data_IF_214949652284
#
_entry.id   IF_214949652284
#
_cell.length_a   1.000
_cell.length_b   1.000
_cell.length_c   1.000
_cell.angle_alpha   90.00
_cell.angle_beta   90.00
_cell.angle_gamma   90.00
#
_symmetry.space_group_name_H-M   'P 1'
#
loop_
_entity.id
_entity.type
_entity.pdbx_description
1 polymer ?
#
# COMPACT_ATOMS: atom_id res chain seq x y z
N UNK A 1 -9.28 7.55 20.64
CA UNK A 1 -8.27 6.26 20.75
C UNK A 1 -7.96 6.23 19.10
N UNK A 2 -6.63 7.22 19.04
CA UNK A 2 -5.86 6.70 17.78
C UNK A 2 -5.10 6.23 17.51
N UNK A 3 -4.39 5.28 16.23
CA UNK A 3 -3.10 4.70 16.38
C UNK A 3 -2.23 5.86 16.41
N UNK A 4 -1.38 5.64 17.40
CA UNK A 4 0.11 6.38 17.67
C UNK A 4 1.50 6.26 16.60
N UNK A 5 2.14 4.72 16.40
CA UNK A 5 3.09 4.19 16.01
C UNK A 5 2.69 4.09 14.72
N UNK A 6 2.97 4.58 13.61
CA UNK A 6 2.89 4.21 12.08
C UNK A 6 3.70 3.90 12.01
N UNK A 7 3.55 3.06 10.94
CA UNK A 7 4.64 2.14 10.09
C UNK A 7 4.34 2.62 8.49
N UNK A 8 5.33 3.01 8.11
CA UNK A 8 4.89 3.09 6.37
C UNK A 8 5.53 2.00 5.59
N UNK A 9 5.27 1.12 4.86
CA UNK A 9 5.61 -0.03 3.88
C UNK A 9 5.48 0.74 2.35
N UNK A 10 6.70 0.66 2.02
CA UNK A 10 6.85 0.80 0.74
C UNK A 10 7.00 -0.71 0.00
N UNK A 11 6.50 -1.13 -1.33
CA UNK A 11 6.85 -2.38 -1.84
C UNK A 11 7.21 -1.73 -3.00
N UNK A 12 8.35 -2.02 -3.27
CA UNK A 12 9.36 -1.42 -4.53
C UNK A 12 9.55 -2.79 -5.74
N UNK A 13 8.46 -2.45 -6.68
CA UNK A 13 8.40 -3.35 -7.86
C UNK A 13 9.04 -2.88 -8.80
N UNK A 14 9.56 -1.74 -9.08
CA UNK A 14 10.55 -1.32 -10.47
C UNK A 14 9.60 0.36 -10.06
N UNK A 15 9.48 0.72 -9.32
CA UNK A 15 9.30 2.40 -9.12
C UNK A 15 10.36 3.47 -8.96
N UNK A 16 10.33 4.20 -9.68
CA UNK A 16 11.43 5.40 -9.81
C UNK A 16 11.78 6.35 -8.39
N UNK A 17 10.85 6.35 -7.78
CA UNK A 17 11.01 7.64 -6.86
C UNK A 17 12.17 6.75 -5.69
N UNK A 18 13.01 7.75 -5.23
CA UNK A 18 14.05 6.81 -4.39
C UNK A 18 13.84 6.68 -2.83
N UNK A 19 14.81 5.56 -2.01
CA UNK A 19 14.23 5.55 -0.84
C UNK A 19 14.97 6.65 -0.08
N UNK A 20 15.49 7.49 -0.58
CA UNK A 20 15.90 8.92 0.45
C UNK A 20 14.80 10.13 0.31
N UNK A 21 13.87 9.81 -1.02
CA UNK A 21 12.93 10.77 -0.57
C UNK A 21 11.68 10.28 -0.13
N UNK A 22 11.42 8.85 -0.30
CA UNK A 22 10.22 8.29 0.87
C UNK A 22 10.85 8.57 2.48
N UNK A 23 12.03 8.09 2.63
CA UNK A 23 12.84 8.58 4.18
C UNK A 23 12.53 9.66 4.62
N UNK A 24 12.82 10.77 3.74
CA UNK A 24 12.26 11.99 4.09
C UNK A 24 10.82 12.02 4.25
N UNK A 25 10.01 11.95 3.19
CA UNK A 25 8.65 12.15 3.43
C UNK A 25 8.11 11.45 4.57
N UNK A 26 8.78 10.53 5.41
CA UNK A 26 8.36 9.50 6.50
C UNK A 26 8.84 9.90 7.40
N UNK A 27 10.30 10.53 7.62
CA UNK A 27 10.19 11.73 8.59
C UNK A 27 9.85 12.64 9.32
N UNK A 28 9.03 13.28 7.56
CA UNK A 28 8.17 14.54 7.51
C UNK A 28 6.82 13.89 8.48
N UNK A 29 6.48 12.95 7.98
CA UNK A 29 5.47 12.92 8.81
C UNK A 29 4.91 11.66 10.30
N UNK A 30 6.24 11.69 10.65
CA UNK A 30 6.75 10.85 12.17
C UNK A 30 6.50 9.43 11.74
N UNK A 31 6.65 8.69 10.88
CA UNK A 31 6.58 7.07 10.36
C UNK A 31 7.88 6.74 10.44
N UNK A 32 7.92 5.82 10.90
CA UNK A 32 8.54 4.54 10.41
C UNK A 32 8.83 4.23 9.44
N UNK A 33 9.73 4.02 7.85
CA UNK A 33 9.27 3.86 6.65
C UNK A 33 9.94 1.92 6.87
N UNK A 34 9.28 1.23 6.18
CA UNK A 34 10.00 -0.21 5.37
C UNK A 34 9.85 -0.22 4.46
N UNK A 35 11.02 -0.50 3.30
CA UNK A 35 10.96 -0.71 2.14
C UNK A 35 11.18 -1.92 1.72
N UNK A 36 10.05 -2.43 1.35
CA UNK A 36 11.03 -4.17 0.44
C UNK A 36 10.86 -3.87 -1.21
N UNK A 37 12.02 -4.49 -1.32
CA UNK A 37 12.55 -4.88 -2.73
C UNK A 37 11.79 -5.97 -2.69
N UNK A 38 11.15 -5.79 -4.20
CA UNK A 38 10.44 -7.62 -4.37
C UNK A 38 10.24 -7.52 -6.19
N UNK A 39 11.15 -6.80 -6.66
CA UNK A 39 11.11 -6.81 -7.95
C UNK A 39 10.72 -8.28 -8.49
N UNK A 40 12.35 -8.82 -8.27
CA UNK A 40 12.39 -10.27 -8.53
C UNK A 40 11.04 -11.31 -8.46
N UNK A 41 10.70 -11.28 -7.16
CA UNK A 41 9.52 -12.10 -6.52
C UNK A 41 8.19 -11.51 -7.59
N UNK A 42 7.90 -10.54 -8.12
CA UNK A 42 6.68 -9.70 -8.61
C UNK A 42 7.36 -10.12 -10.00
N UNK A 43 8.11 -10.35 -10.87
CA UNK A 43 8.38 -11.04 -12.13
C UNK A 43 8.14 -12.81 -12.00
N UNK A 44 8.67 -13.81 -11.05
CA UNK A 44 9.13 -14.56 -11.22
C UNK A 44 7.61 -15.70 -10.40
N UNK A 45 6.80 -14.77 -9.50
CA UNK A 45 5.60 -15.49 -8.95
C UNK A 45 4.15 -14.47 -9.24
N UNK A 46 4.11 -13.50 -10.03
CA UNK A 46 3.04 -13.30 -10.35
C UNK A 46 3.01 -12.71 -11.98
N UNK A 47 4.21 -12.18 -12.50
CA UNK A 47 4.33 -11.52 -14.04
C UNK A 47 4.16 -12.85 -15.17
N UNK A 48 5.71 -13.81 -14.52
CA UNK A 48 5.35 -14.84 -15.15
C UNK A 48 4.40 -15.98 -15.26
N UNK A 49 3.78 -16.48 -14.52
CA UNK A 49 2.75 -16.89 -14.45
C UNK A 49 1.68 -16.25 -15.08
N UNK A 50 1.18 -15.16 -15.42
CA UNK A 50 -0.30 -14.39 -15.70
C UNK A 50 0.48 -14.36 -17.12
N UNK A 51 1.52 -14.16 -17.58
CA UNK A 51 2.17 -14.21 -19.12
C UNK A 51 1.99 -15.73 -19.41
N UNK A 52 2.40 -16.81 -18.91
CA UNK A 52 2.06 -18.37 -19.16
C UNK A 52 0.57 -18.42 -19.18
N UNK A 53 -0.35 -17.93 -18.79
CA UNK A 53 -2.26 -17.73 -18.69
C UNK A 53 -2.36 -16.79 -19.99
N UNK A 54 -1.42 -15.96 -20.47
CA UNK A 54 -1.84 -15.10 -21.59
C UNK A 54 -3.24 -14.13 -20.82
N UNK A 55 -2.65 -13.57 -19.26
CA UNK A 55 -3.90 -13.28 -18.85
C UNK A 55 -4.22 -11.82 -19.09
N UNK A 56 -5.31 -11.47 -19.90
CA UNK A 56 -5.76 -9.98 -20.64
C UNK A 56 -7.15 -10.68 -19.94
N UNK A 57 -7.38 -9.03 -19.47
CA UNK A 57 -9.04 -8.17 -19.42
C UNK A 57 -9.50 -7.91 -20.32
N UNK A 58 -10.59 -9.00 -20.55
CA UNK A 58 -11.30 -8.15 -21.77
C UNK A 58 -10.30 -8.42 -23.45
N UNK A 59 -9.62 -9.81 -22.87
CA UNK A 59 -8.84 -10.04 -24.38
C UNK A 59 -8.17 -9.09 -24.54
N UNK A 60 -7.59 -8.14 -24.06
CA UNK A 60 -6.72 -6.61 -24.43
C UNK A 60 -6.02 -6.23 -23.23
N UNK A 61 -6.31 -6.01 -21.74
CA UNK A 61 -5.79 -5.43 -20.63
C UNK A 61 -5.02 -6.33 -19.94
N UNK A 62 -3.52 -6.34 -19.76
CA UNK A 62 -2.72 -7.08 -18.91
C UNK A 62 -3.30 -6.67 -17.62
N UNK A 63 -3.34 -7.50 -16.73
CA UNK A 63 -3.91 -7.38 -15.47
C UNK A 63 -2.80 -6.89 -14.47
N UNK A 64 -1.64 -6.40 -14.45
CA UNK A 64 -0.54 -6.15 -14.12
C UNK A 64 -0.95 -5.34 -12.66
N UNK A 65 -1.99 -4.67 -12.72
CA UNK A 65 -2.63 -3.67 -11.33
C UNK A 65 -3.29 -4.72 -10.09
N UNK A 66 -3.61 -6.00 -10.80
CA UNK A 66 -4.84 -6.42 -9.88
C UNK A 66 -2.94 -7.18 -9.26
N UNK A 67 -2.12 -7.77 -9.92
CA UNK A 67 -1.17 -8.63 -9.55
C UNK A 67 -0.16 -7.78 -8.40
N UNK A 68 -0.12 -6.47 -8.60
CA UNK A 68 1.17 -5.46 -7.80
C UNK A 68 0.25 -5.77 -6.20
N UNK A 69 -1.23 -5.29 -6.60
CA UNK A 69 -2.09 -4.86 -5.39
C UNK A 69 -1.77 -6.61 -4.59
N UNK A 70 -1.96 -7.45 -4.98
CA UNK A 70 -2.15 -8.57 -4.06
C UNK A 70 -0.53 -9.24 -3.81
N UNK A 71 0.70 -8.85 -4.03
CA UNK A 71 1.97 -8.69 -3.93
C UNK A 71 1.75 -7.81 -2.72
N UNK A 72 1.57 -6.29 -3.16
CA UNK A 72 1.76 -5.49 -1.64
C UNK A 72 0.52 -6.10 -0.52
N UNK A 73 -0.10 -6.71 -0.52
CA UNK A 73 -1.37 -6.96 0.38
C UNK A 73 -0.22 -8.00 1.34
N UNK A 74 0.23 -9.12 0.45
CA UNK A 74 1.09 -10.10 1.14
C UNK A 74 2.22 -9.63 1.69
N UNK A 75 3.26 -8.33 1.27
CA UNK A 75 4.04 -8.04 2.11
C UNK A 75 3.32 -6.83 3.34
N UNK A 76 2.18 -6.97 3.42
CA UNK A 76 1.72 -5.56 4.32
C UNK A 76 1.65 -6.78 5.47
N UNK A 77 0.81 -7.79 4.82
CA UNK A 77 0.21 -8.81 5.97
C UNK A 77 1.52 -9.34 7.00
N UNK A 78 3.01 -9.90 5.80
CA UNK A 78 3.80 -10.38 6.80
C UNK A 78 4.54 -9.37 7.22
N UNK A 79 5.08 -7.78 7.17
CA UNK A 79 5.15 -6.63 8.28
C UNK A 79 4.24 -6.56 9.27
N UNK A 80 3.09 -6.70 9.32
CA UNK A 80 2.12 -6.17 10.27
C UNK A 80 2.22 -7.41 11.09
N UNK A 81 2.03 -8.68 10.90
CA UNK A 81 2.89 -9.65 11.93
C UNK A 81 3.86 -9.60 12.75
N UNK A 82 4.90 -9.23 11.58
CA UNK A 82 6.04 -9.17 12.21
C UNK A 82 6.07 -8.05 13.08
N UNK A 83 5.52 -6.76 13.41
CA UNK A 83 5.32 -6.12 14.18
C UNK A 83 4.47 -6.16 15.15
N UNK A 84 3.23 -7.05 15.37
CA UNK A 84 2.26 -6.81 16.04
C UNK A 84 1.43 -5.70 15.79
N UNK A 85 1.08 -5.53 14.71
CA UNK A 85 0.60 -4.14 14.43
C UNK A 85 -1.43 -4.70 14.37
N UNK A 86 -1.49 -3.86 14.77
CA UNK A 86 -3.64 -4.36 14.92
C UNK A 86 -4.23 -3.39 13.71
N UNK A 87 -3.56 -2.67 12.87
CA UNK A 87 -4.24 -2.44 11.82
C UNK A 87 -3.31 -2.23 10.39
N UNK A 88 -4.01 -2.22 9.40
CA UNK A 88 -3.02 -2.06 7.96
C UNK A 88 -4.55 -0.88 7.05
N UNK A 89 -3.70 0.02 6.79
CA UNK A 89 -4.42 1.45 5.97
C UNK A 89 -3.74 1.62 4.93
N UNK A 90 -4.34 1.49 4.00
CA UNK A 90 -4.53 1.96 1.98
C UNK A 90 -5.09 3.26 2.29
N UNK A 91 -5.16 3.54 1.08
CA UNK A 91 -5.72 5.18 0.38
C UNK A 91 -7.03 5.38 -0.78
N UNK A 92 -7.18 3.75 -1.35
CA UNK A 92 -7.58 3.52 -2.43
C UNK A 92 -9.36 3.49 -1.80
N UNK A 93 -10.18 3.93 -2.72
CA UNK A 93 -11.60 4.53 -2.45
C UNK A 93 -12.90 3.66 -3.26
N UNK A 94 -13.50 3.88 -3.33
CA UNK A 94 -14.90 2.98 -3.86
C UNK A 94 -14.93 2.79 -5.18
N UNK A 95 -15.02 4.02 -5.60
CA UNK A 95 -14.70 3.74 -7.44
C UNK A 95 -13.32 3.28 -7.93
N UNK A 96 -12.28 2.93 -6.73
CA UNK A 96 -11.10 2.27 -7.50
C UNK A 96 -11.27 0.46 -7.36
N UNK A 97 -10.49 0.12 -8.15
CA UNK A 97 -10.59 -1.70 -7.91
C UNK A 97 -10.09 -1.88 -7.13
N UNK A 98 -8.10 -1.04 -6.66
CA UNK A 98 -7.88 -1.45 -5.74
C UNK A 98 -8.18 -1.47 -4.38
N UNK A 99 -9.40 -0.77 -4.04
CA UNK A 99 -10.08 -1.30 -2.60
C UNK A 99 -10.37 -2.26 -2.82
N UNK A 100 -11.25 -2.97 -3.47
CA UNK A 100 -11.55 -4.45 -3.14
C UNK A 100 -10.16 -5.10 -3.77
N UNK A 101 -9.63 -5.05 -4.52
CA UNK A 101 -8.45 -5.99 -4.42
C UNK A 101 -7.37 -5.85 -3.51
N UNK A 102 -6.97 -4.85 -2.88
CA UNK A 102 -6.27 -4.79 -1.15
C UNK A 102 -7.62 -5.09 -0.12
N UNK A 103 -8.89 -5.02 0.21
CA UNK A 103 -8.62 -5.54 0.98
C UNK A 103 -9.83 -7.19 0.96
N UNK A 104 -9.77 -7.66 0.05
CA UNK A 104 -10.00 -8.87 -0.64
C UNK A 104 -8.96 -9.33 -0.11
N UNK A 105 -7.64 -8.99 -0.80
CA UNK A 105 -6.11 -10.06 -0.52
C UNK A 105 -5.94 -10.03 0.97
N UNK A 106 -5.95 -9.03 1.44
CA UNK A 106 -5.97 -8.75 2.75
C UNK A 106 -6.40 -9.87 4.02
N UNK A 107 -8.10 -10.24 3.36
CA UNK A 107 -8.81 -10.90 4.11
C UNK A 107 -8.72 -12.46 3.64
N UNK A 108 -7.70 -12.77 2.38
CA UNK A 108 -7.73 -13.93 1.80
C UNK A 108 -7.01 -14.61 2.46
N UNK A 109 -5.62 -13.78 2.94
CA UNK A 109 -4.03 -13.27 3.32
C UNK A 109 -4.48 -14.20 5.32
N UNK A 110 -5.54 -13.88 5.63
CA UNK A 110 -6.33 -14.21 7.09
C UNK A 110 -5.53 -12.96 7.72
N UNK A 111 -5.73 -11.96 7.72
CA UNK A 111 -5.05 -11.05 8.54
C UNK A 111 -6.29 -10.77 9.16
N UNK A 112 -5.82 -10.85 10.80
CA UNK A 112 -6.83 -11.13 11.96
C UNK A 112 -7.05 -9.37 12.63
N UNK A 113 -6.28 -8.29 12.13
CA UNK A 113 -6.48 -7.15 12.69
C UNK A 113 -7.34 -6.18 11.34
N UNK A 114 -7.43 -5.31 11.81
CA UNK A 114 -8.18 -4.26 11.63
C UNK A 114 -8.15 -3.64 9.81
N UNK A 115 -8.19 -3.62 8.70
CA UNK A 115 -7.78 -3.22 7.35
C UNK A 115 -9.07 -2.11 7.19
N UNK A 116 -8.38 -0.91 6.37
CA UNK A 116 -9.39 -0.13 6.04
C UNK A 116 -9.18 1.52 4.73
N UNK A 117 -9.72 1.86 4.52
CA UNK A 117 -9.52 3.02 3.55
C UNK A 117 -10.35 4.12 4.29
N UNK A 118 -9.61 5.51 5.05
CA UNK A 118 -10.38 6.27 5.38
C UNK A 118 -10.92 7.16 4.21
N UNK A 119 -10.66 6.64 3.33
CA UNK A 119 -11.00 7.33 1.85
C UNK A 119 -12.26 6.45 1.25
N UNK A 120 -12.63 5.32 1.83
CA UNK A 120 -14.10 4.25 0.54
C UNK A 120 -14.58 5.52 0.21
N UNK A 121 -15.90 5.86 1.10
CA UNK A 121 -17.00 6.66 1.29
C UNK A 121 -16.97 8.15 1.31
N UNK A 122 -15.62 8.13 1.60
CA UNK A 122 -15.26 10.10 1.75
C UNK A 122 -13.70 10.23 1.46
N UNK A 123 -13.37 10.74 0.01
CA UNK A 123 -12.57 10.91 -0.68
C UNK A 123 -11.91 12.11 -0.37
N UNK A 124 -11.39 12.25 0.33
CA UNK A 124 -10.58 13.77 0.54
C UNK A 124 -10.22 14.38 -0.32
N UNK A 125 -10.35 15.95 -1.19
CA UNK A 125 -9.88 16.42 -2.25
C UNK A 125 -8.02 16.57 -2.07
N UNK A 126 -7.46 16.75 -3.22
CA UNK A 126 -6.39 17.27 -3.45
C UNK A 126 -5.45 18.70 -2.14
N UNK A 127 -6.85 19.35 -2.37
CA UNK A 127 -6.48 20.61 -1.51
C UNK A 127 -6.42 20.44 -0.44
N UNK A 128 -7.27 20.07 -0.04
CA UNK A 128 -7.71 19.75 1.89
C UNK A 128 -6.76 18.59 2.10
N UNK A 129 -6.23 17.69 1.24
CA UNK A 129 -5.13 17.17 1.82
C UNK A 129 -3.90 17.84 2.34
N UNK A 130 -3.52 18.64 1.42
CA UNK A 130 -2.41 20.07 1.18
C UNK A 130 -2.49 20.46 2.77
N UNK A 131 -3.72 21.06 2.89
CA UNK A 131 -3.99 21.72 3.73
C UNK A 131 -3.89 21.43 5.16
N UNK A 132 -4.03 19.85 5.60
CA UNK A 132 -3.66 19.12 6.76
C UNK A 132 -2.65 18.53 6.58
N UNK A 133 -1.61 18.69 5.89
CA UNK A 133 -0.23 18.64 6.13
C UNK A 133 0.61 19.03 6.79
N UNK A 134 1.32 18.19 8.15
CA UNK A 134 2.19 19.21 9.27
C UNK A 134 2.84 20.30 8.12
N UNK A 135 2.73 21.69 9.40
CA UNK A 135 3.76 22.31 9.16
C UNK A 135 4.84 22.24 9.59
N UNK A 136 5.85 22.87 8.85
CA UNK A 136 7.85 22.80 9.75
C UNK A 136 7.51 23.32 11.63
N UNK A 137 6.50 24.19 11.67
CA UNK A 137 6.30 24.11 13.28
C UNK A 137 5.79 23.57 14.13
N UNK A 138 5.54 22.48 13.40
CA UNK A 138 3.98 21.30 14.61
C UNK A 138 5.41 19.68 14.53
N UNK A 139 5.59 19.95 13.93
CA UNK A 139 6.77 19.00 14.06
C UNK A 139 7.91 18.88 14.85
N UNK A 140 8.09 19.56 15.64
CA UNK A 140 9.43 19.92 16.92
C UNK A 140 9.35 19.82 18.54
N UNK A 141 7.62 19.03 18.40
CA UNK A 141 7.10 18.69 20.07
C UNK A 141 7.17 17.51 19.87
#
# INVERSE_FOLDING_TARGET
MGFTDVHALSVDIGELETQEEKQRIAVRLGATLYVSHQQDVFAAEFVAPANKAQALYLGLHPVSSTLSRLLIARTAVDLAHGLGAQCIIHTANRSQNTLRRLNGALELLGFDGNYASPYDMQPVSRVAKIAGLPTAASLRQ
#
